data_IF_797239033452
#
_entry.id   IF_797239033452
#
_cell.length_a   1.000
_cell.length_b   1.000
_cell.length_c   1.000
_cell.angle_alpha   90.00
_cell.angle_beta   90.00
_cell.angle_gamma   90.00
#
_symmetry.space_group_name_H-M   'P 1'
#
loop_
_entity.id
_entity.type
_entity.pdbx_description
1 polymer ?
#
# COMPACT_ATOMS: atom_id res chain seq x y z
N UNK A 1 35.40 11.53 14.30
CA UNK A 1 36.13 12.03 13.93
C UNK A 1 36.52 13.67 12.79
N UNK A 2 35.59 13.06 11.45
CA UNK A 2 35.10 14.42 10.73
C UNK A 2 33.79 14.77 11.03
N UNK A 3 33.34 14.85 11.79
CA UNK A 3 31.77 15.71 12.62
C UNK A 3 32.74 16.76 13.42
N UNK A 4 33.15 16.24 14.07
CA UNK A 4 34.03 17.16 14.99
C UNK A 4 34.46 18.08 14.21
N UNK A 5 35.51 18.04 13.37
CA UNK A 5 36.53 19.14 12.39
C UNK A 5 35.32 19.91 11.35
N UNK A 6 34.08 19.57 11.40
CA UNK A 6 33.74 19.88 10.38
C UNK A 6 32.49 21.49 11.15
N UNK A 7 32.42 20.63 12.57
CA UNK A 7 31.32 21.54 13.54
C UNK A 7 31.90 22.24 13.90
N UNK A 8 33.45 22.33 14.62
CA UNK A 8 34.26 23.03 14.99
C UNK A 8 35.15 24.39 13.82
N UNK A 9 35.17 23.57 12.69
CA UNK A 9 35.64 24.99 11.48
C UNK A 9 34.25 25.48 11.10
N UNK A 10 33.21 24.58 10.81
CA UNK A 10 31.86 25.27 9.87
C UNK A 10 30.78 26.09 10.55
N UNK A 11 30.87 25.41 12.05
CA UNK A 11 29.96 26.35 12.83
C UNK A 11 29.84 27.80 12.77
N UNK A 12 31.05 28.80 13.18
CA UNK A 12 31.68 29.82 13.15
C UNK A 12 31.30 30.64 11.66
N UNK A 13 31.82 29.69 10.54
CA UNK A 13 31.76 30.23 9.42
C UNK A 13 30.41 30.11 9.03
N UNK A 14 29.14 29.52 9.20
CA UNK A 14 27.90 29.63 9.06
C UNK A 14 26.56 30.74 9.90
N UNK A 15 27.91 30.44 11.08
CA UNK A 15 27.06 31.84 12.46
C UNK A 15 27.27 33.24 11.86
N UNK A 16 28.74 33.48 11.09
CA UNK A 16 28.98 34.84 10.61
C UNK A 16 28.33 34.97 9.32
N UNK A 17 27.96 33.90 8.64
CA UNK A 17 27.81 34.17 7.13
C UNK A 17 25.74 34.37 7.43
N UNK A 18 25.42 34.08 8.46
CA UNK A 18 23.90 33.70 8.86
C UNK A 18 23.69 35.33 9.62
N UNK A 19 24.64 35.86 10.31
CA UNK A 19 24.42 37.33 10.73
C UNK A 19 24.87 38.04 9.79
N UNK A 20 25.47 37.67 8.65
CA UNK A 20 25.85 39.02 7.85
C UNK A 20 24.82 39.41 7.01
N UNK A 21 24.11 37.62 6.78
CA UNK A 21 22.44 37.61 6.13
C UNK A 21 21.74 38.40 6.23
N UNK A 22 21.57 38.09 7.83
CA UNK A 22 20.74 38.72 8.52
C UNK A 22 20.68 40.48 8.65
N UNK A 23 21.72 40.72 8.68
CA UNK A 23 22.20 42.19 8.97
C UNK A 23 21.72 43.19 7.35
N UNK A 24 21.51 42.43 6.82
CA UNK A 24 20.67 43.12 5.15
C UNK A 24 19.56 43.57 5.29
N UNK A 25 19.16 42.91 6.52
CA UNK A 25 17.61 42.56 6.29
C UNK A 25 16.99 43.80 6.82
N UNK A 26 16.45 44.67 6.22
CA UNK A 26 15.62 45.98 6.97
C UNK A 26 14.39 45.69 7.79
N UNK A 27 14.63 44.71 9.14
CA UNK A 27 13.81 44.61 10.19
C UNK A 27 14.76 44.83 11.74
N UNK A 28 14.05 45.19 12.78
CA UNK A 28 14.47 45.51 13.82
C UNK A 28 14.87 44.02 14.66
N UNK A 29 14.02 43.05 14.24
CA UNK A 29 14.37 41.49 14.99
C UNK A 29 15.47 40.86 13.75
N UNK A 30 15.57 41.19 13.05
CA UNK A 30 16.41 40.54 11.97
C UNK A 30 18.10 41.02 12.37
N UNK A 31 17.87 42.57 13.12
CA UNK A 31 19.30 43.54 13.10
C UNK A 31 19.68 42.51 14.57
N UNK A 32 18.49 42.48 15.70
CA UNK A 32 19.08 42.09 16.80
C UNK A 32 19.96 40.68 16.76
N UNK A 33 18.98 39.88 15.68
CA UNK A 33 19.78 38.60 15.66
C UNK A 33 20.75 38.60 15.24
N UNK A 34 21.09 39.31 14.37
CA UNK A 34 22.55 39.65 13.63
C UNK A 34 23.45 39.61 14.75
N UNK A 35 23.04 40.66 15.60
CA UNK A 35 24.04 41.01 17.03
C UNK A 35 24.05 40.03 17.69
N UNK A 36 23.05 39.33 17.99
CA UNK A 36 23.46 38.23 19.04
C UNK A 36 24.34 36.86 18.02
N UNK A 37 24.31 36.67 17.08
CA UNK A 37 25.06 35.74 16.31
C UNK A 37 26.30 36.36 16.00
N UNK A 38 26.53 37.44 15.72
CA UNK A 38 27.95 37.78 15.82
C UNK A 38 28.70 37.95 17.47
N UNK A 39 27.98 37.80 18.53
CA UNK A 39 28.14 37.94 19.31
C UNK A 39 29.01 36.74 19.54
N UNK A 40 27.82 35.70 19.39
CA UNK A 40 27.83 34.42 19.81
C UNK A 40 29.10 33.54 18.98
N UNK A 41 29.37 34.48 17.34
CA UNK A 41 30.58 33.53 17.04
C UNK A 41 31.92 34.23 17.53
N UNK A 42 31.92 35.24 18.55
CA UNK A 42 33.00 36.08 18.78
C UNK A 42 33.22 35.03 20.02
N UNK A 43 32.43 34.37 20.67
CA UNK A 43 32.63 34.01 22.07
C UNK A 43 33.19 32.40 21.82
N UNK A 44 32.75 31.90 20.27
CA UNK A 44 33.29 30.73 19.71
C UNK A 44 34.88 30.95 19.49
N UNK A 45 35.28 31.96 19.17
CA UNK A 45 36.62 32.47 18.71
C UNK A 45 37.13 32.78 19.32
N UNK A 46 37.28 33.16 20.88
CA UNK A 46 37.68 33.94 22.35
C UNK A 46 38.07 32.48 23.04
N UNK A 47 37.06 31.77 22.83
CA UNK A 47 37.23 30.29 23.67
C UNK A 47 36.60 30.04 24.93
N UNK A 48 35.51 31.30 25.04
CA UNK A 48 34.41 31.56 26.11
C UNK A 48 33.82 30.45 26.26
N UNK A 49 33.64 29.51 24.81
CA UNK A 49 32.64 28.62 25.18
C UNK A 49 33.49 27.17 25.48
N UNK A 50 33.31 26.74 26.52
CA UNK A 50 34.18 25.48 27.16
C UNK A 50 33.66 24.44 26.09
N UNK A 51 34.98 23.58 25.81
CA UNK A 51 34.63 22.04 25.15
C UNK A 51 33.52 21.36 25.60
N UNK A 52 33.66 21.30 26.82
CA UNK A 52 32.55 20.37 27.95
C UNK A 52 31.26 21.07 27.90
N UNK A 53 30.88 22.59 27.33
CA UNK A 53 29.74 22.62 27.08
C UNK A 53 29.29 22.10 25.50
N UNK A 54 30.33 22.27 24.89
CA UNK A 54 30.02 21.44 23.35
C UNK A 54 29.57 20.38 23.46
N UNK A 55 30.32 19.37 23.96
CA UNK A 55 30.79 17.95 24.00
C UNK A 55 29.01 17.44 24.88
N UNK A 56 29.06 18.39 26.16
CA UNK A 56 26.98 18.04 26.26
C UNK A 56 26.11 18.54 25.33
N UNK A 57 26.33 19.46 24.79
CA UNK A 57 25.25 20.10 23.47
C UNK A 57 25.45 18.46 22.70
N UNK A 58 26.64 18.41 22.24
CA UNK A 58 26.34 17.06 21.17
C UNK A 58 25.54 15.80 21.78
N UNK A 59 25.74 15.45 22.81
CA UNK A 59 25.55 14.37 23.62
C UNK A 59 23.73 14.53 23.58
N UNK A 60 23.14 15.62 23.91
CA UNK A 60 21.48 15.99 23.76
C UNK A 60 21.75 15.96 22.53
N UNK A 61 22.36 16.37 21.75
CA UNK A 61 21.35 16.19 20.00
C UNK A 61 21.87 14.80 19.91
N UNK A 62 22.76 13.48 19.99
CA UNK A 62 22.71 12.38 19.59
C UNK A 62 21.62 11.58 20.38
N UNK A 63 21.29 11.91 21.52
CA UNK A 63 20.20 11.26 22.53
C UNK A 63 18.58 11.82 21.63
N UNK A 64 18.96 12.83 20.98
CA UNK A 64 17.30 13.46 20.26
C UNK A 64 17.29 12.54 19.13
N UNK A 65 18.64 12.76 18.31
CA UNK A 65 18.84 11.99 16.74
C UNK A 65 18.39 10.33 17.28
N UNK A 66 18.70 9.98 18.28
CA UNK A 66 18.12 8.28 18.80
C UNK A 66 16.45 8.32 18.50
N UNK A 67 16.32 9.33 19.36
CA UNK A 67 14.55 9.25 19.78
C UNK A 67 14.05 9.45 18.67
N UNK A 68 14.18 10.33 17.79
CA UNK A 68 13.60 10.90 16.61
C UNK A 68 14.05 9.49 15.65
N UNK A 69 14.99 8.85 15.29
CA UNK A 69 14.95 7.76 14.19
C UNK A 69 13.76 6.38 15.25
N UNK A 70 14.20 6.28 16.48
CA UNK A 70 13.57 5.17 17.01
C UNK A 70 11.97 5.33 17.17
N UNK A 71 11.52 6.66 17.13
CA UNK A 71 10.09 7.36 16.84
C UNK A 71 9.59 7.12 15.38
N UNK A 72 10.24 7.35 14.25
CA UNK A 72 10.35 7.04 12.79
C UNK A 72 10.00 5.88 12.57
N UNK A 73 11.07 4.62 13.07
CA UNK A 73 11.23 3.17 13.32
C UNK A 73 9.82 2.56 13.69
N UNK A 74 9.54 3.09 14.97
CA UNK A 74 8.13 2.29 15.50
C UNK A 74 7.37 2.63 14.33
N UNK A 75 6.70 4.47 14.43
CA UNK A 75 5.61 4.28 12.89
C UNK A 75 5.66 3.75 11.83
N UNK A 76 6.53 3.32 11.27
CA UNK A 76 7.14 3.31 10.33
C UNK A 76 6.26 1.46 10.65
N UNK A 77 7.01 1.07 11.54
CA UNK A 77 6.62 -0.72 11.87
C UNK A 77 5.06 -0.63 12.09
N UNK A 78 4.52 -0.18 12.73
CA UNK A 78 3.11 0.03 13.06
C UNK A 78 2.18 -0.03 12.05
N UNK A 79 2.34 1.07 10.90
CA UNK A 79 2.10 1.66 9.70
C UNK A 79 1.99 0.18 8.76
N UNK A 80 3.21 -0.28 8.74
CA UNK A 80 3.36 -2.30 7.89
C UNK A 80 2.71 -2.97 8.61
N UNK A 81 2.30 -3.25 10.08
CA UNK A 81 1.61 -3.97 11.22
C UNK A 81 0.83 -3.92 9.99
N UNK A 82 -0.25 -3.01 10.42
CA UNK A 82 -1.52 -2.49 10.46
C UNK A 82 -2.17 -2.74 8.58
N UNK A 83 -1.24 -2.06 7.53
CA UNK A 83 -1.20 -2.66 6.38
C UNK A 83 -1.24 -4.34 5.66
N UNK A 84 0.04 -5.03 6.58
CA UNK A 84 0.34 -6.16 6.74
C UNK A 84 -1.21 -6.61 7.29
N UNK A 85 -2.18 -6.67 8.16
CA UNK A 85 -3.22 -7.23 8.63
C UNK A 85 -4.57 -6.90 7.92
N UNK A 86 -4.81 -5.77 7.41
CA UNK A 86 -5.35 -5.35 6.61
C UNK A 86 -5.28 -6.74 5.17
N UNK A 87 -4.43 -6.45 4.13
CA UNK A 87 -4.11 -7.53 3.19
C UNK A 87 -4.41 -8.99 3.62
N UNK A 88 -3.91 -9.01 5.23
CA UNK A 88 -4.07 -10.52 5.86
C UNK A 88 -5.85 -11.00 5.93
N UNK A 89 -6.35 -9.94 6.15
CA UNK A 89 -8.01 -9.53 6.48
C UNK A 89 -9.14 -10.50 5.15
N UNK A 90 -9.31 -11.36 5.31
CA UNK A 90 -9.81 -12.72 4.80
C UNK A 90 -10.94 -12.41 4.54
N UNK A 91 -11.80 -11.04 4.70
CA UNK A 91 -13.33 -10.84 4.89
C UNK A 91 -14.38 -11.76 3.57
N UNK A 92 -14.93 -12.51 4.00
CA UNK A 92 -16.38 -13.30 3.23
C UNK A 92 -16.53 -12.63 2.16
N UNK A 93 -16.89 -11.38 2.72
CA UNK A 93 -17.72 -10.39 1.68
C UNK A 93 -17.01 -10.13 -0.15
N UNK A 94 -15.27 -9.91 0.28
CA UNK A 94 -14.95 -9.68 -0.54
C UNK A 94 -14.33 -10.81 -1.30
N UNK A 95 -14.47 -11.80 -0.89
CA UNK A 95 -14.38 -13.36 -1.72
C UNK A 95 -15.65 -13.63 -2.27
N UNK A 96 -17.09 -13.07 -2.30
CA UNK A 96 -18.53 -13.56 -2.50
C UNK A 96 -18.68 -12.36 -3.12
N UNK A 97 -18.35 -11.37 -3.75
CA UNK A 97 -18.74 -9.82 -4.33
C UNK A 97 -17.91 -10.33 -6.08
N UNK A 98 -16.69 -10.86 -5.86
CA UNK A 98 -16.51 -10.98 -7.40
C UNK A 98 -17.19 -12.21 -8.02
N UNK A 99 -17.51 -13.05 -7.17
CA UNK A 99 -18.38 -13.83 -7.92
C UNK A 99 -19.29 -13.48 -8.28
N UNK A 100 -20.46 -12.92 -7.47
CA UNK A 100 -21.88 -12.87 -7.39
C UNK A 100 -22.14 -11.35 -8.81
N UNK A 101 -20.82 -10.67 -8.88
CA UNK A 101 -20.74 -9.50 -10.03
C UNK A 101 -21.06 -10.22 -11.38
N UNK A 102 -19.94 -11.52 -11.44
CA UNK A 102 -20.22 -12.13 -12.67
C UNK A 102 -21.33 -13.33 -12.74
N UNK A 103 -22.40 -13.70 -11.85
CA UNK A 103 -23.04 -14.06 -11.75
C UNK A 103 -24.96 -13.58 -12.51
N UNK A 104 -24.71 -11.99 -12.04
CA UNK A 104 -25.44 -10.93 -12.37
C UNK A 104 -25.07 -10.74 -13.77
N UNK A 105 -23.66 -10.83 -14.40
CA UNK A 105 -23.89 -10.03 -15.66
C UNK A 105 -24.17 -11.41 -16.02
N UNK A 106 -23.89 -12.42 -16.22
CA UNK A 106 -24.70 -13.76 -16.98
C UNK A 106 -26.11 -13.93 -16.99
N UNK A 107 -26.56 -13.85 -16.15
CA UNK A 107 -28.06 -13.59 -15.83
C UNK A 107 -29.02 -12.64 -16.87
N UNK A 108 -28.13 -11.12 -16.76
CA UNK A 108 -28.88 -10.10 -17.44
C UNK A 108 -28.54 -10.92 -18.89
N UNK A 109 -27.49 -11.01 -19.69
CA UNK A 109 -27.00 -11.06 -20.92
C UNK A 109 -28.16 -12.29 -20.99
N UNK A 110 -27.91 -13.65 -20.19
CA UNK A 110 -29.26 -14.65 -20.07
C UNK A 110 -30.38 -14.30 -21.51
N UNK A 111 -30.81 -13.14 -19.77
CA UNK A 111 -32.51 -12.71 -19.65
C UNK A 111 -32.30 -12.15 -21.34
N UNK A 112 -31.90 -11.09 -21.59
CA UNK A 112 -31.62 -10.59 -22.96
C UNK A 112 -31.00 -11.44 -24.62
N UNK A 113 -30.74 -12.53 -24.33
CA UNK A 113 -30.59 -13.12 -25.27
C UNK A 113 -32.29 -13.90 -25.44
N UNK A 114 -32.49 -14.57 -24.34
CA UNK A 114 -33.94 -14.81 -24.30
C UNK A 114 -34.87 -13.76 -24.81
N UNK A 115 -35.03 -12.58 -24.65
CA UNK A 115 -35.74 -11.52 -25.12
C UNK A 115 -35.73 -11.06 -26.25
N UNK A 116 -34.67 -11.78 -27.07
CA UNK A 116 -33.55 -11.28 -28.38
C UNK A 116 -34.87 -12.99 -29.55
N UNK A 117 -34.35 -13.94 -28.84
CA UNK A 117 -34.58 -14.94 -29.29
C UNK A 117 -36.49 -14.93 -29.74
N UNK A 118 -36.65 -15.11 -28.11
CA UNK A 118 -38.34 -14.22 -28.52
C UNK A 118 -38.83 -13.76 -29.31
N UNK A 119 -38.68 -11.78 -29.20
CA UNK A 119 -39.19 -11.66 -30.55
C UNK A 119 -38.69 -11.99 -32.00
N UNK A 120 -37.61 -12.55 -32.39
CA UNK A 120 -37.50 -13.00 -33.49
C UNK A 120 -38.56 -14.22 -33.91
N UNK A 121 -38.77 -15.27 -32.68
CA UNK A 121 -40.27 -16.41 -32.96
C UNK A 121 -41.36 -15.94 -33.16
N UNK A 122 -41.33 -14.42 -32.46
CA UNK A 122 -43.40 -14.76 -32.35
C UNK A 122 -43.18 -13.15 -32.53
N UNK A 123 -42.60 -12.12 -32.58
CA UNK A 123 -42.86 -10.74 -33.01
C UNK A 123 -41.59 -10.30 -34.54
N UNK A 124 -42.04 -11.23 -35.34
CA UNK A 124 -40.60 -11.07 -36.41
C UNK A 124 -40.67 -9.70 -37.43
N UNK A 125 -42.03 -8.86 -37.22
CA UNK A 125 -41.84 -7.73 -37.80
C UNK A 125 -41.22 -6.75 -36.76
N UNK A 126 -41.52 -6.76 -35.43
CA UNK A 126 -40.12 -6.00 -34.60
C UNK A 126 -38.92 -6.17 -34.58
N UNK A 127 -38.90 -7.47 -35.24
CA UNK A 127 -37.33 -7.81 -35.21
C UNK A 127 -36.22 -7.37 -35.65
N UNK A 128 -36.25 -6.17 -36.99
CA UNK A 128 -35.07 -5.59 -37.05
C UNK A 128 -35.02 -4.38 -36.32
N UNK A 129 -36.21 -4.18 -35.49
CA UNK A 129 -36.04 -2.34 -35.14
C UNK A 129 -35.66 -2.81 -33.41
N UNK A 130 -35.21 -3.73 -33.14
CA UNK A 130 -34.71 -4.64 -31.61
C UNK A 130 -33.57 -5.16 -31.72
N UNK A 131 -33.01 -5.40 -32.43
CA UNK A 131 -31.64 -5.82 -33.17
C UNK A 131 -30.82 -4.63 -33.31
N UNK A 132 -31.51 -3.81 -34.19
CA UNK A 132 -30.85 -2.54 -34.03
C UNK A 132 -30.59 -1.50 -33.11
N UNK A 133 -31.46 -1.41 -32.18
CA UNK A 133 -31.21 -0.98 -30.58
C UNK A 133 -30.72 -1.59 -30.02
N UNK A 134 -30.64 -3.04 -30.00
CA UNK A 134 -29.56 -3.88 -29.01
C UNK A 134 -27.92 -3.99 -29.55
N UNK A 135 -27.47 -3.40 -31.10
CA UNK A 135 -26.73 -2.84 -31.32
C UNK A 135 -25.70 -1.45 -30.45
N UNK A 136 -26.67 -0.57 -30.49
CA UNK A 136 -26.61 0.31 -30.14
C UNK A 136 -25.71 0.44 -28.59
N UNK A 137 -26.57 -0.95 -27.60
CA UNK A 137 -26.13 -1.41 -26.43
C UNK A 137 -24.85 -1.46 -26.52
N UNK A 138 -24.29 -2.16 -27.73
CA UNK A 138 -22.71 -2.57 -27.79
C UNK A 138 -21.36 -1.92 -27.01
N UNK A 139 -21.64 -0.75 -27.26
CA UNK A 139 -20.40 -0.01 -26.32
C UNK A 139 -20.60 -0.64 -24.53
N UNK A 140 -21.53 -0.64 -24.24
CA UNK A 140 -21.93 -0.79 -22.69
C UNK A 140 -21.77 -2.18 -22.30
N UNK A 141 -21.67 -3.36 -23.45
CA UNK A 141 -21.45 -4.22 -23.38
C UNK A 141 -20.04 -5.09 -23.59
N UNK A 142 -19.69 -3.95 -24.51
CA UNK A 142 -17.54 -4.16 -25.14
C UNK A 142 -16.79 -3.65 -23.14
N UNK A 143 -17.25 -2.88 -22.66
CA UNK A 143 -17.00 -2.07 -21.32
C UNK A 143 -17.22 -3.55 -20.37
N UNK A 144 -18.50 -3.87 -20.23
CA UNK A 144 -18.38 -4.66 -18.83
C UNK A 144 -17.80 -6.18 -19.19
N UNK A 145 -18.22 -6.30 -20.28
CA UNK A 145 -17.11 -8.14 -20.81
C UNK A 145 -15.69 -7.73 -20.67
N UNK A 146 -15.03 -6.56 -21.36
CA UNK A 146 -13.61 -6.42 -20.87
C UNK A 146 -13.32 -6.42 -19.47
N UNK A 147 -14.32 -5.42 -18.98
CA UNK A 147 -13.56 -6.20 -17.31
C UNK A 147 -13.94 -7.72 -16.42
N UNK A 148 -14.94 -8.01 -16.98
CA UNK A 148 -15.32 -9.73 -16.75
C UNK A 148 -13.79 -10.55 -17.28
N UNK A 149 -13.59 -10.05 -18.49
CA UNK A 149 -12.23 -10.77 -18.96
C UNK A 149 -11.15 -10.11 -18.33
N UNK A 150 -10.76 -9.35 -17.90
CA UNK A 150 -9.65 -8.82 -17.01
C UNK A 150 -9.68 -9.56 -15.71
N UNK A 151 -11.05 -9.87 -15.29
CA UNK A 151 -11.19 -10.34 -13.73
C UNK A 151 -11.20 -11.48 -13.86
N UNK A 152 -11.62 -12.43 -15.02
CA UNK A 152 -11.75 -14.44 -15.00
C UNK A 152 -9.57 -14.51 -15.33
N UNK A 153 -9.06 -13.54 -16.14
CA UNK A 153 -7.71 -13.63 -16.40
C UNK A 153 -6.83 -13.59 -14.95
N UNK A 154 -7.02 -12.49 -14.10
CA UNK A 154 -6.48 -12.51 -12.87
C UNK A 154 -6.91 -13.85 -11.87
N UNK A 155 -7.93 -14.30 -11.75
CA UNK A 155 -8.20 -15.40 -10.78
C UNK A 155 -7.78 -16.65 -11.56
N UNK A 156 -7.61 -16.85 -13.22
CA UNK A 156 -6.99 -18.07 -13.72
C UNK A 156 -5.67 -18.20 -12.88
N UNK A 157 -4.63 -16.93 -13.42
CA UNK A 157 -3.63 -16.81 -12.75
C UNK A 157 -2.91 -17.10 -11.70
N UNK A 158 -4.31 -16.24 -10.75
CA UNK A 158 -4.45 -17.02 -8.99
C UNK A 158 -4.34 -18.30 -8.94
N UNK A 159 -5.16 -18.86 -9.54
CA UNK A 159 -5.50 -20.74 -9.53
C UNK A 159 -4.16 -21.37 -10.11
N UNK A 160 -3.66 -20.90 -10.57
CA UNK A 160 -2.29 -21.54 -11.37
C UNK A 160 -0.76 -21.32 -10.61
N UNK A 161 -0.76 -20.29 -9.97
CA UNK A 161 0.21 -20.19 -8.96
C UNK A 161 -0.13 -21.13 -7.69
N UNK A 162 -1.59 -21.17 -7.17
CA UNK A 162 -1.53 -21.94 -6.19
C UNK A 162 -0.97 -23.95 -6.60
N UNK A 163 -2.08 -24.13 -7.77
CA UNK A 163 -1.76 -25.36 -8.31
C UNK A 163 -0.42 -25.91 -8.09
N UNK A 164 0.60 -24.60 -9.01
CA UNK A 164 2.25 -24.58 -9.02
C UNK A 164 2.55 -24.81 -7.50
N UNK A 165 2.10 -24.22 -6.73
CA UNK A 165 3.02 -24.26 -5.46
C UNK A 165 2.36 -25.71 -4.90
N UNK A 166 1.27 -26.11 -4.87
CA UNK A 166 0.74 -27.70 -4.23
C UNK A 166 1.67 -28.88 -5.06
N UNK A 167 2.05 -28.74 -6.53
CA UNK A 167 2.73 -29.92 -7.07
C UNK A 167 3.91 -30.30 -6.99
N UNK A 168 4.65 -28.87 -6.25
CA UNK A 168 6.14 -28.90 -5.87
C UNK A 168 6.50 -28.92 -4.47
N UNK A 169 5.26 -28.49 -3.66
CA UNK A 169 5.86 -28.40 -2.52
C UNK A 169 4.86 -29.85 -1.64
N UNK A 170 4.37 -30.51 -2.56
CA UNK A 170 3.68 -31.81 -2.10
C UNK A 170 4.66 -33.12 -1.98
N UNK A 171 5.81 -33.26 -0.31
CA UNK A 171 6.44 -34.17 -0.42
C UNK A 171 5.79 -35.40 -0.18
N UNK A 172 6.43 -36.47 -1.08
CA UNK A 172 5.87 -37.82 -1.81
C UNK A 172 5.61 -38.26 -0.38
N UNK A 173 6.07 -37.91 0.74
CA UNK A 173 5.46 -38.79 2.01
C UNK A 173 4.30 -38.78 2.83
N UNK A 174 3.21 -37.42 2.29
CA UNK A 174 2.51 -37.26 2.64
C UNK A 174 0.95 -37.55 1.97
N UNK A 175 0.54 -37.89 0.83
CA UNK A 175 0.23 -38.70 0.27
C UNK A 175 -0.49 -39.76 0.74
N UNK A 176 0.74 -41.06 1.18
CA UNK A 176 0.50 -42.20 1.90
C UNK A 176 -0.38 -42.28 3.03
N UNK A 177 -0.71 -41.09 3.92
CA UNK A 177 -1.46 -41.03 5.85
C UNK A 177 -2.75 -41.05 5.34
N UNK A 178 -3.62 -40.11 4.15
CA UNK A 178 -4.90 -40.06 3.88
C UNK A 178 -5.38 -41.31 3.50
N UNK A 179 -4.70 -42.24 2.86
CA UNK A 179 -5.56 -43.70 2.40
C UNK A 179 -5.75 -44.60 3.35
N UNK A 180 -5.49 -44.25 4.63
CA UNK A 180 -5.58 -45.09 5.85
C UNK A 180 -6.74 -44.60 6.81
N UNK A 181 -7.85 -44.44 6.11
CA UNK A 181 -9.43 -43.73 6.92
C UNK A 181 -9.72 -45.13 7.34
N UNK A 182 -9.77 -45.91 8.21
CA UNK A 182 -10.04 -47.15 8.37
C UNK A 182 -11.81 -47.29 7.54
N UNK A 183 -12.60 -48.17 7.24
CA UNK A 183 -13.56 -48.21 6.52
C UNK A 183 -14.45 -47.90 7.85
N UNK A 184 -15.99 -47.33 6.86
CA UNK A 184 -16.92 -46.92 8.02
C UNK A 184 -17.73 -48.15 8.15
N UNK A 185 -17.75 -48.70 9.63
CA UNK A 185 -18.41 -49.82 10.00
C UNK A 185 -19.61 -49.30 9.94
N UNK A 186 -19.94 -49.64 9.23
CA UNK A 186 -21.94 -49.89 9.41
C UNK A 186 -22.40 -50.23 10.27
N UNK A 187 -23.10 -49.19 11.29
CA UNK A 187 -24.24 -49.63 12.15
C UNK A 187 -25.11 -50.52 12.31
N UNK A 188 -25.54 -51.42 13.15
CA UNK A 188 -26.67 -52.18 12.87
C UNK A 188 -27.42 -52.04 14.10
N UNK A 189 -28.47 -50.90 13.65
CA UNK A 189 -29.77 -50.80 14.52
C UNK A 189 -30.03 -49.62 14.35
N UNK A 190 -31.08 -48.96 13.22
CA UNK A 190 -32.94 -49.39 14.10
C UNK A 190 -33.86 -49.03 13.42
N UNK A 191 -34.79 -49.96 13.30
CA UNK A 191 -35.93 -49.78 13.00
C UNK A 191 -37.09 -48.45 13.27
#
# INVERSE_FOLDING_TARGET
MAISLLAQIGLPVLVKGLAEGLSHIKNPVAKGAAAALSELGEAFGSGEISEEQMSELHRHMEAMEAIESKERQVSLSQVNESLRAEVASSDPYVRRMRPTFGYIIASTWGAQMFALAYIIVFETDQASLVIDAMEKLGTIWAVGLSVLGIYVYKRSEEKRGIVRKTLFDSDPLQYKSSEQSPAPQRSPYND
#
